data_IF_599857570477
#
_entry.id   IF_599857570477
#
_cell.length_a   1.000
_cell.length_b   1.000
_cell.length_c   1.000
_cell.angle_alpha   90.00
_cell.angle_beta   90.00
_cell.angle_gamma   90.00
#
_symmetry.space_group_name_H-M   'P 1'
#
loop_
_entity.id
_entity.type
_entity.pdbx_description
1 polymer ?
#
# COMPACT_ATOMS: atom_id res chain seq x y z
N UNK A 1 -7.23 4.00 13.17
CA UNK A 1 -7.55 4.61 11.29
C UNK A 1 -7.66 6.35 12.00
N UNK A 2 -8.68 6.63 12.78
CA UNK A 2 -8.81 8.09 12.74
C UNK A 2 -7.20 8.91 13.43
N UNK A 3 -6.77 8.24 14.37
CA UNK A 3 -5.63 9.24 14.85
C UNK A 3 -4.53 8.99 13.77
N UNK A 4 -4.11 8.28 12.59
CA UNK A 4 -3.50 8.41 11.38
C UNK A 4 -4.17 9.40 10.47
N UNK A 5 -5.30 9.41 10.43
CA UNK A 5 -5.96 10.61 9.15
C UNK A 5 -5.21 11.79 10.02
N UNK A 6 -6.13 12.04 11.45
CA UNK A 6 -5.33 13.50 12.11
C UNK A 6 -4.05 13.17 11.96
N UNK A 7 -3.03 12.44 12.19
CA UNK A 7 -2.13 12.41 12.26
C UNK A 7 -1.21 13.60 10.53
N UNK A 8 -1.81 12.01 10.08
CA UNK A 8 -1.85 12.79 8.31
C UNK A 8 -2.42 14.40 7.73
N UNK A 9 -3.38 14.91 8.51
CA UNK A 9 -3.76 16.52 8.64
C UNK A 9 -2.60 17.37 9.27
N UNK A 10 -2.58 17.01 10.03
CA UNK A 10 -1.70 18.00 11.09
C UNK A 10 -0.17 18.07 10.82
N UNK A 11 0.51 16.63 9.42
CA UNK A 11 1.60 17.23 9.74
C UNK A 11 1.72 16.38 8.32
N UNK A 12 0.98 17.26 6.87
CA UNK A 12 0.85 17.15 5.23
C UNK A 12 2.04 17.54 4.41
N UNK A 13 3.23 17.19 5.04
CA UNK A 13 4.26 17.21 4.08
C UNK A 13 5.35 16.22 5.20
N UNK A 14 4.37 15.07 5.87
CA UNK A 14 5.17 14.09 6.29
C UNK A 14 4.57 12.89 5.62
N UNK A 15 4.97 12.29 4.57
CA UNK A 15 4.64 10.68 4.49
C UNK A 15 4.04 10.00 5.32
N UNK A 16 2.78 9.28 5.17
CA UNK A 16 2.34 8.35 6.51
C UNK A 16 2.09 7.20 5.37
N UNK A 17 2.70 6.09 5.81
CA UNK A 17 2.90 4.55 4.93
C UNK A 17 1.67 3.65 6.41
N UNK A 18 0.89 3.36 6.04
CA UNK A 18 -0.24 2.51 6.75
C UNK A 18 0.28 1.40 6.18
N UNK A 19 0.86 0.71 6.98
CA UNK A 19 1.56 -0.98 6.81
C UNK A 19 0.49 -2.12 6.99
N UNK A 20 0.52 -3.06 6.43
CA UNK A 20 -0.07 -4.47 6.53
C UNK A 20 -1.55 -4.40 6.05
N UNK A 21 -2.22 -3.66 5.27
CA UNK A 21 -3.46 -3.31 4.72
C UNK A 21 -4.36 -2.58 5.07
N UNK A 22 -3.49 -1.72 6.83
CA UNK A 22 -4.44 -1.75 7.65
C UNK A 22 -5.20 -3.14 8.63
N UNK A 23 -4.56 -4.16 8.35
CA UNK A 23 -5.29 -5.60 8.97
C UNK A 23 -7.30 -5.68 8.42
N UNK A 24 -7.48 -5.87 9.30
CA UNK A 24 -8.87 -6.40 9.58
C UNK A 24 -9.59 -4.76 8.93
N UNK A 25 -8.90 -3.52 8.76
CA UNK A 25 -9.93 -2.39 8.94
C UNK A 25 -9.33 -2.11 6.72
N UNK A 26 -9.08 -2.72 6.11
CA UNK A 26 -8.35 -2.79 4.82
C UNK A 26 -9.53 -1.73 4.18
N UNK A 27 -10.38 -1.83 4.55
CA UNK A 27 -11.65 -1.24 3.35
C UNK A 27 -11.40 0.38 3.77
N UNK A 28 -11.34 0.67 5.10
CA UNK A 28 -11.59 1.74 5.87
C UNK A 28 -9.47 2.65 5.70
N UNK A 29 -8.24 1.94 5.15
CA UNK A 29 -7.42 1.68 5.16
C UNK A 29 -7.15 2.71 3.48
N UNK A 30 -7.99 1.90 2.86
CA UNK A 30 -7.86 2.16 1.25
C UNK A 30 -9.17 3.84 1.07
N UNK A 31 -9.92 3.73 2.33
CA UNK A 31 -10.79 4.95 1.86
C UNK A 31 -9.98 6.03 2.75
N UNK A 32 -9.19 6.17 3.37
CA UNK A 32 -8.34 6.76 4.40
C UNK A 32 -7.13 7.32 3.25
N UNK A 33 -6.55 6.56 2.55
CA UNK A 33 -5.29 6.62 1.63
C UNK A 33 -6.14 7.43 0.31
N UNK A 34 -7.18 6.98 0.02
CA UNK A 34 -7.36 7.83 -1.24
C UNK A 34 -8.01 9.07 -0.92
N UNK A 35 -8.63 9.48 0.37
CA UNK A 35 -8.99 10.55 0.89
C UNK A 35 -7.83 11.52 1.11
N UNK A 36 -6.96 11.33 1.65
CA UNK A 36 -5.72 11.97 2.00
C UNK A 36 -4.65 11.85 1.52
N UNK A 37 -4.12 13.02 0.91
CA UNK A 37 -3.06 12.78 -0.46
C UNK A 37 -1.63 12.59 0.19
N UNK A 38 -1.31 12.33 1.17
CA UNK A 38 -0.01 12.21 2.07
C UNK A 38 0.03 10.28 2.68
N UNK A 39 -0.91 9.92 2.33
CA UNK A 39 -0.85 8.87 2.94
C UNK A 39 -0.71 7.55 1.66
N UNK A 40 -0.28 6.30 1.97
CA UNK A 40 0.54 5.49 1.31
C UNK A 40 -0.05 4.12 1.84
N UNK A 41 -0.34 2.98 1.36
CA UNK A 41 -1.13 2.37 2.03
C UNK A 41 0.10 0.99 1.27
N UNK A 42 0.41 0.21 2.48
CA UNK A 42 1.69 -0.85 1.90
C UNK A 42 1.09 -2.40 2.29
N UNK A 43 1.38 -3.40 1.18
CA UNK A 43 0.39 -4.74 1.29
C UNK A 43 0.86 -5.35 2.04
N UNK A 44 1.83 -5.81 2.73
CA UNK A 44 2.28 -6.90 3.78
C UNK A 44 1.22 -7.83 4.28
N UNK A 45 1.23 -9.09 4.45
CA UNK A 45 0.78 -9.97 5.12
C UNK A 45 -1.34 -9.58 4.96
N UNK A 46 -1.30 -9.23 3.62
CA UNK A 46 -2.70 -9.14 3.50
C UNK A 46 -3.31 -10.40 3.43
N UNK A 47 -4.42 -10.70 4.35
CA UNK A 47 -5.05 -11.63 4.08
C UNK A 47 -6.14 -12.39 2.67
N UNK A 48 -6.18 -11.41 2.13
CA UNK A 48 -7.19 -11.80 1.13
C UNK A 48 -6.84 -11.34 0.19
N UNK A 49 -6.58 -12.19 -1.33
CA UNK A 49 -5.95 -11.71 -2.45
C UNK A 49 -7.18 -10.48 -3.00
N UNK A 50 -8.53 -10.19 -2.67
CA UNK A 50 -9.37 -9.62 -3.32
C UNK A 50 -9.17 -7.98 -2.58
N UNK A 51 -8.58 -8.15 -1.41
CA UNK A 51 -8.28 -7.09 -0.69
C UNK A 51 -7.01 -6.04 -1.14
N UNK A 52 -6.34 -6.62 -1.99
CA UNK A 52 -4.56 -6.70 -2.64
C UNK A 52 -5.11 -5.54 -4.04
N UNK A 53 -6.22 -6.50 -4.81
CA UNK A 53 -6.60 -6.59 -5.65
C UNK A 53 -7.43 -4.72 -5.53
N UNK A 54 -8.20 -4.36 -4.81
CA UNK A 54 -9.08 -3.44 -4.68
C UNK A 54 -8.14 -2.17 -4.49
N UNK A 55 -7.29 -2.72 -3.00
CA UNK A 55 -6.66 -1.48 -2.84
C UNK A 55 -5.47 -0.69 -4.29
N UNK A 56 -4.89 -1.95 -5.05
CA UNK A 56 -4.05 -1.27 -6.41
C UNK A 56 -5.14 -0.54 -7.13
N UNK A 57 -6.46 -1.00 -7.54
CA UNK A 57 -7.28 -0.76 -8.33
C UNK A 57 -7.26 0.93 -7.89
N UNK A 58 -8.01 1.09 -6.85
CA UNK A 58 -8.64 2.36 -6.07
C UNK A 58 -7.84 3.26 -6.32
N UNK A 59 -6.38 2.89 -5.72
CA UNK A 59 -4.96 4.15 -5.26
C UNK A 59 -3.81 3.63 -5.44
N UNK A 60 -3.48 3.13 -7.24
CA UNK A 60 -2.55 2.48 -7.89
C UNK A 60 -1.23 3.38 -7.09
N UNK A 61 -1.57 4.46 -7.73
CA UNK A 61 -0.03 5.35 -7.09
C UNK A 61 0.61 5.60 -6.06
N UNK A 62 -0.13 5.41 -5.01
CA UNK A 62 -0.21 4.93 -3.22
C UNK A 62 -0.23 3.67 -2.86
N UNK A 63 -0.29 2.81 -3.13
CA UNK A 63 0.02 0.86 -2.72
C UNK A 63 1.53 1.29 -3.11
N UNK A 64 1.90 0.77 -1.80
CA UNK A 64 3.28 -0.02 -1.74
C UNK A 64 3.29 -1.29 -1.47
N UNK A 65 4.21 -2.28 -2.28
CA UNK A 65 4.66 -3.47 -1.55
C UNK A 65 5.95 -3.50 -0.86
N UNK A 66 4.98 -4.82 -0.01
CA UNK A 66 6.41 -4.98 0.99
C UNK A 66 5.67 -6.75 1.61
N UNK A 67 6.43 -7.39 1.92
CA UNK A 67 6.94 -8.44 2.47
C UNK A 67 6.38 -8.92 3.70
N UNK A 68 6.81 -8.13 4.74
CA UNK A 68 7.19 -8.02 6.16
C UNK A 68 7.96 -9.34 6.84
N UNK A 69 9.30 -9.40 5.95
CA UNK A 69 10.23 -10.50 6.03
C UNK A 69 10.49 -10.72 7.67
N UNK A 70 10.94 -11.25 8.16
CA UNK A 70 10.67 -12.74 8.16
C UNK A 70 9.58 -13.66 8.60
N UNK A 71 8.23 -12.85 8.80
CA UNK A 71 7.18 -13.55 9.21
C UNK A 71 5.88 -13.33 7.95
N UNK A 72 6.37 -12.72 6.87
CA UNK A 72 5.69 -13.21 5.61
C UNK A 72 6.83 -13.71 4.36
N UNK A 73 6.35 -14.05 3.32
CA UNK A 73 7.40 -14.75 2.57
C UNK A 73 7.72 -13.63 1.19
N UNK A 74 8.72 -13.11 0.41
CA UNK A 74 9.10 -12.08 -0.35
C UNK A 74 8.26 -12.39 -1.83
N UNK A 75 8.78 -13.90 -2.26
CA UNK A 75 8.44 -14.39 -2.94
C UNK A 75 6.71 -14.30 -2.93
N UNK A 76 5.76 -14.92 -2.03
CA UNK A 76 4.70 -14.65 -2.08
C UNK A 76 4.26 -13.44 -2.41
N UNK A 77 4.22 -12.59 -1.81
CA UNK A 77 3.91 -11.27 -1.31
C UNK A 77 4.34 -10.44 -3.24
N UNK A 78 5.15 -11.04 -3.47
CA UNK A 78 5.27 -10.50 -4.44
C UNK A 78 4.12 -10.95 -5.91
N UNK A 79 4.61 -12.29 -5.77
CA UNK A 79 3.39 -13.42 -6.20
C UNK A 79 1.76 -13.05 -6.07
N UNK A 80 1.37 -12.53 -5.28
CA UNK A 80 0.58 -11.96 -4.81
C UNK A 80 0.00 -10.43 -6.06
N UNK A 81 0.87 -10.05 -6.05
CA UNK A 81 0.42 -8.26 -6.79
C UNK A 81 0.83 -8.70 -7.84
N UNK A 82 1.61 -9.50 -8.37
CA UNK A 82 1.66 -9.41 -9.98
C UNK A 82 0.60 -10.73 -10.37
N UNK A 83 -0.14 -11.54 -9.45
CA UNK A 83 -1.47 -12.36 -9.56
C UNK A 83 -2.52 -11.00 -10.40
N UNK A 84 -3.22 -10.10 -9.45
CA UNK A 84 -4.05 -9.16 -9.72
C UNK A 84 -3.20 -8.03 -10.68
N UNK A 85 -2.21 -7.91 -11.00
CA UNK A 85 -1.95 -6.95 -11.85
C UNK A 85 -1.87 -7.16 -13.05
N UNK A 86 -1.61 -6.78 -14.82
CA UNK A 86 -0.91 -7.00 -15.80
C UNK A 86 0.35 -6.27 -15.75
N UNK A 87 1.49 -6.88 -16.25
CA UNK A 87 2.72 -6.31 -16.52
C UNK A 87 2.62 -4.74 -17.26
N UNK A 88 3.52 -4.37 -16.41
CA UNK A 88 3.26 -2.73 -17.20
C UNK A 88 3.48 -1.80 -15.78
N UNK A 89 2.80 -0.24 -15.87
CA UNK A 89 3.19 0.59 -15.28
C UNK A 89 3.04 0.26 -13.45
N UNK A 90 1.64 0.54 -13.85
CA UNK A 90 1.15 -0.21 -12.44
C UNK A 90 1.52 -1.15 -11.41
N UNK A 91 2.46 -2.03 -12.10
CA UNK A 91 2.35 -2.98 -11.52
C UNK A 91 4.19 -2.69 -11.39
N UNK A 92 4.58 -2.28 -11.60
CA UNK A 92 6.18 -1.60 -11.75
C UNK A 92 6.35 -0.16 -10.23
N UNK A 93 5.31 0.59 -10.47
CA UNK A 93 5.12 1.64 -9.67
C UNK A 93 4.50 0.57 -7.85
N UNK A 94 3.62 -0.27 -8.38
CA UNK A 94 3.36 -1.02 -6.71
C UNK A 94 4.53 -2.35 -6.44
N UNK A 95 5.39 -2.15 -6.89
CA UNK A 95 6.71 -3.30 -7.17
C UNK A 95 7.66 -2.44 -6.05
N UNK A 96 7.77 -1.39 -6.35
CA UNK A 96 9.12 -0.69 -6.08
C UNK A 96 8.98 0.56 -6.55
N UNK A 97 8.31 1.74 -7.83
CA UNK A 97 8.90 2.61 -8.49
C UNK A 97 8.36 3.71 -7.44
N UNK A 98 6.69 3.57 -6.83
CA UNK A 98 6.41 4.59 -6.10
C UNK A 98 7.48 4.48 -4.70
N UNK A 99 7.49 3.77 -4.14
CA UNK A 99 8.81 3.78 -2.79
C UNK A 99 9.45 4.16 -3.30
N UNK A 100 10.28 4.15 -4.11
CA UNK A 100 11.57 4.54 -4.59
C UNK A 100 11.79 5.92 -4.84
N UNK A 101 10.54 6.78 -5.93
CA UNK A 101 10.28 7.84 -5.90
C UNK A 101 9.91 8.84 -4.24
N UNK A 102 9.35 8.04 -3.80
CA UNK A 102 8.67 8.22 -1.99
C UNK A 102 10.74 8.74 -1.46
N UNK A 103 11.56 7.97 -1.71
CA UNK A 103 12.89 7.96 -0.63
C UNK A 103 13.49 8.67 -1.53
N UNK A 104 13.22 8.79 -2.82
CA UNK A 104 14.39 9.65 -3.60
C UNK A 104 15.62 9.06 -4.26
N UNK A 105 15.20 7.96 -4.75
CA UNK A 105 15.93 6.81 -5.51
C UNK A 105 15.80 6.97 -6.97
#
# INVERSE_FOLDING_TARGET
MRTLAALADRYRTVPLVISQLGGTNWLTAIELVRDHPGMYLELSTAAIIFAIRLAIAEIPDRTLFGSDAPYGDPVLARAAVERVTSPGETRDRVLGGTLAQLLGL
#
